data_IF_023062115321
#
_entry.id   IF_023062115321
#
_cell.length_a   1.000
_cell.length_b   1.000
_cell.length_c   1.000
_cell.angle_alpha   90.00
_cell.angle_beta   90.00
_cell.angle_gamma   90.00
#
_symmetry.space_group_name_H-M   'P 1'
#
loop_
_entity.id
_entity.type
_entity.pdbx_description
1 polymer ?
#
# COMPACT_ATOMS: atom_id res chain seq x y z
N UNK A 1 1.38 -4.54 12.22
CA UNK A 1 1.51 -4.29 10.76
C UNK A 1 2.69 -3.15 10.51
N UNK A 2 2.66 -2.18 10.08
CA UNK A 2 3.65 -1.76 9.44
C UNK A 2 5.09 -2.27 9.44
N UNK A 3 5.78 -2.65 10.28
CA UNK A 3 6.96 -3.24 9.95
C UNK A 3 6.99 -4.76 9.39
N UNK A 4 6.03 -5.34 9.42
CA UNK A 4 5.88 -6.64 8.08
C UNK A 4 5.67 -6.00 7.26
N UNK A 5 4.67 -4.71 6.68
CA UNK A 5 4.93 -4.09 5.54
C UNK A 5 6.19 -3.89 4.98
N UNK A 6 6.89 -3.00 5.64
CA UNK A 6 8.04 -2.51 5.62
C UNK A 6 9.47 -3.52 4.93
N UNK A 7 9.46 -4.78 5.80
CA UNK A 7 9.93 -5.75 5.57
C UNK A 7 9.81 -6.53 4.26
N UNK A 8 8.51 -6.62 3.94
CA UNK A 8 8.24 -7.09 2.49
C UNK A 8 8.70 -6.40 1.29
N UNK A 9 8.30 -4.75 1.67
CA UNK A 9 8.59 -3.72 0.67
C UNK A 9 10.26 -3.85 0.21
N UNK A 10 10.80 -4.16 1.44
CA UNK A 10 12.69 -4.57 0.88
C UNK A 10 12.76 -5.52 0.36
N UNK A 11 11.53 -7.07 -0.06
CA UNK A 11 12.23 -8.42 -0.24
C UNK A 11 11.79 -7.85 -1.87
N UNK A 12 11.18 -6.87 -2.43
CA UNK A 12 10.57 -6.61 -3.65
C UNK A 12 12.13 -6.53 -4.59
N UNK A 13 12.62 -6.96 -5.47
CA UNK A 13 13.55 -6.34 -6.12
C UNK A 13 13.27 -5.75 -7.06
N UNK A 14 14.55 -4.61 -7.27
CA UNK A 14 14.32 -3.01 -7.61
C UNK A 14 15.20 -3.18 -9.27
N UNK A 15 14.39 -3.48 -10.11
CA UNK A 15 15.39 -3.19 -11.68
C UNK A 15 14.18 -3.16 -12.91
N UNK A 16 15.06 -3.10 -13.85
CA UNK A 16 13.85 -2.72 -15.20
C UNK A 16 13.05 -3.75 -15.53
N UNK A 17 12.88 -5.10 -15.24
CA UNK A 17 12.51 -6.25 -15.04
C UNK A 17 11.26 -6.22 -14.20
N UNK A 18 11.26 -5.21 -12.93
CA UNK A 18 10.40 -5.19 -11.55
C UNK A 18 9.47 -4.35 -11.52
N UNK A 19 9.83 -3.60 -9.95
CA UNK A 19 9.47 -2.14 -9.93
C UNK A 19 9.89 -1.28 -10.70
N UNK A 20 9.83 -0.30 -11.06
CA UNK A 20 10.28 0.69 -11.46
C UNK A 20 10.76 2.04 -10.79
N UNK A 21 9.55 2.05 -9.33
CA UNK A 21 9.88 2.42 -8.73
C UNK A 21 9.83 1.94 -7.12
N UNK A 22 10.78 1.73 -5.79
CA UNK A 22 10.89 0.95 -4.93
C UNK A 22 9.02 1.60 -4.40
N UNK A 23 8.31 0.20 -3.93
CA UNK A 23 6.88 0.79 -2.90
C UNK A 23 7.38 1.94 -2.01
N UNK A 24 6.37 2.67 -1.41
CA UNK A 24 6.42 3.55 -0.31
C UNK A 24 4.92 3.96 0.48
N UNK A 25 5.46 3.97 1.55
CA UNK A 25 3.98 4.34 2.37
C UNK A 25 3.94 5.67 2.17
N UNK A 26 2.74 6.19 1.89
CA UNK A 26 2.28 7.54 1.60
C UNK A 26 1.29 7.97 2.59
N UNK A 27 0.64 7.06 3.49
CA UNK A 27 -0.32 7.06 4.73
C UNK A 27 -0.21 6.17 5.44
N UNK A 28 -0.57 6.61 6.78
CA UNK A 28 -1.16 5.72 7.69
C UNK A 28 -1.93 6.86 8.42
N UNK A 29 -3.13 6.03 8.19
CA UNK A 29 -4.32 6.80 9.44
C UNK A 29 -5.15 5.80 10.33
N UNK A 30 -5.11 6.35 11.27
CA UNK A 30 -5.78 5.16 12.37
C UNK A 30 -7.30 6.00 12.03
N UNK A 31 -7.57 4.34 12.32
CA UNK A 31 -9.47 4.35 12.06
C UNK A 31 -10.20 3.83 13.15
N UNK A 32 -9.30 3.13 14.69
CA UNK A 32 -9.55 3.47 15.41
C UNK A 32 -8.81 3.16 16.37
N UNK A 33 -8.76 2.92 17.76
CA UNK A 33 -7.79 2.64 18.72
C UNK A 33 -7.23 1.59 18.44
N UNK A 34 -7.37 0.23 17.66
CA UNK A 34 -7.02 -0.97 17.41
C UNK A 34 -6.68 -0.94 15.57
N UNK A 35 -7.14 -0.16 14.83
CA UNK A 35 -7.47 -0.35 12.98
C UNK A 35 -6.79 0.81 12.96
N UNK A 36 -5.66 0.56 11.79
CA UNK A 36 -4.82 1.32 11.08
C UNK A 36 -5.04 0.92 9.67
N UNK A 37 -4.94 1.86 8.64
CA UNK A 37 -4.77 2.09 7.54
C UNK A 37 -3.38 2.45 6.98
N UNK A 38 -3.11 1.34 5.93
CA UNK A 38 -1.51 1.59 5.71
C UNK A 38 -1.61 2.00 4.37
N UNK A 39 -1.85 2.99 3.97
CA UNK A 39 -1.63 3.06 2.32
C UNK A 39 -0.07 2.94 1.50
N UNK A 40 0.03 2.17 0.62
CA UNK A 40 1.44 2.00 0.18
C UNK A 40 1.29 2.47 -1.60
N UNK A 41 2.27 3.36 -2.57
CA UNK A 41 2.24 3.66 -3.35
C UNK A 41 3.44 2.82 -4.41
N UNK A 42 3.57 2.25 -5.45
CA UNK A 42 4.65 2.15 -6.50
C UNK A 42 4.06 2.23 -8.09
N UNK A 43 5.02 1.93 -8.51
CA UNK A 43 5.37 1.85 -9.95
C UNK A 43 5.99 1.35 -10.50
N UNK A 44 4.90 0.44 -11.23
CA UNK A 44 5.41 -1.06 -11.86
C UNK A 44 5.63 -0.45 -13.77
N UNK A 45 6.50 -0.93 -14.36
CA UNK A 45 6.42 -0.86 -16.20
C UNK A 45 5.18 -1.30 -16.19
N UNK A 46 4.89 -0.90 -17.91
CA UNK A 46 3.18 -1.41 -18.24
C UNK A 46 3.78 -3.21 -18.35
N UNK A 47 2.95 -3.96 -18.08
CA UNK A 47 2.80 -5.88 -17.92
C UNK A 47 3.26 -6.00 -16.40
N UNK A 48 3.39 -5.07 -15.33
CA UNK A 48 4.26 -5.75 -14.27
C UNK A 48 3.75 -5.18 -13.52
N UNK A 49 2.26 -4.83 -13.19
CA UNK A 49 1.00 -4.63 -12.65
C UNK A 49 1.27 -6.17 -11.42
N UNK A 50 1.19 -7.10 -11.72
CA UNK A 50 1.11 -8.45 -11.23
C UNK A 50 2.14 -8.31 -10.26
N UNK A 51 3.37 -7.57 -10.43
CA UNK A 51 3.80 -7.72 -9.15
C UNK A 51 3.57 -6.98 -7.80
N UNK A 52 2.37 -5.95 -8.09
CA UNK A 52 1.99 -5.64 -7.00
C UNK A 52 0.78 -5.91 -6.73
N UNK A 53 -0.11 -6.34 -7.48
CA UNK A 53 -1.88 -6.97 -7.64
C UNK A 53 -1.53 -8.51 -7.12
N UNK A 54 -0.77 -9.24 -7.24
CA UNK A 54 -0.51 -10.85 -6.59
C UNK A 54 0.47 -10.74 -6.03
N UNK A 55 1.93 -10.54 -6.28
CA UNK A 55 3.09 -10.71 -5.83
C UNK A 55 3.39 -10.53 -4.36
N UNK A 56 3.00 -8.87 -4.17
CA UNK A 56 3.12 -8.55 -2.95
C UNK A 56 2.30 -8.59 -1.98
N UNK A 57 1.35 -8.45 -2.42
CA UNK A 57 -0.71 -9.13 -2.00
C UNK A 57 -0.14 -10.82 -1.38
N UNK A 58 0.37 -10.88 -1.90
CA UNK A 58 0.31 -12.42 -1.45
C UNK A 58 1.74 -12.77 -0.19
N UNK A 59 2.53 -12.01 -0.36
CA UNK A 59 3.95 -11.96 -0.02
C UNK A 59 3.38 -11.65 1.58
N UNK A 60 2.75 -10.38 1.33
CA UNK A 60 2.02 -9.87 3.24
C UNK A 60 1.01 -11.16 3.61
N UNK A 61 0.10 -11.95 3.10
CA UNK A 61 -0.45 -12.81 3.44
C UNK A 61 0.13 -13.79 4.23
N UNK A 62 0.89 -14.23 3.10
CA UNK A 62 2.07 -15.83 3.78
C UNK A 62 2.71 -14.91 5.23
N UNK A 63 3.83 -14.08 5.41
CA UNK A 63 4.39 -13.51 5.88
C UNK A 63 3.46 -13.63 7.59
N UNK A 64 1.99 -12.62 6.97
CA UNK A 64 1.49 -12.68 8.09
C UNK A 64 0.99 -13.99 8.56
N UNK A 65 0.62 -14.99 7.85
CA UNK A 65 -0.11 -16.37 8.44
C UNK A 65 1.58 -17.16 9.11
N UNK A 66 2.57 -16.83 8.69
CA UNK A 66 3.44 -17.03 9.27
C UNK A 66 4.06 -16.84 10.54
N UNK A 67 3.05 -16.38 11.19
CA UNK A 67 3.37 -15.43 12.82
C UNK A 67 2.79 -15.87 13.40
N UNK A 68 1.81 -17.27 13.00
CA UNK A 68 0.85 -17.72 13.70
C UNK A 68 -0.41 -17.29 13.81
N UNK A 69 -1.67 -17.66 14.74
CA UNK A 69 -2.72 -17.45 14.70
C UNK A 69 -3.01 -16.21 15.96
N UNK A 70 -2.15 -16.25 16.88
CA UNK A 70 -2.19 -14.96 17.69
C UNK A 70 -1.77 -13.78 17.51
N UNK A 71 -0.41 -13.98 16.76
CA UNK A 71 0.35 -13.14 15.91
C UNK A 71 -0.02 -12.04 14.86
N UNK A 72 -1.08 -12.22 13.91
CA UNK A 72 -1.62 -11.93 12.48
C UNK A 72 -2.10 -10.04 13.07
N UNK A 73 -1.29 -9.52 11.81
CA UNK A 73 -1.78 -7.86 12.40
C UNK A 73 -2.51 -7.75 11.00
N UNK A 74 -2.82 -8.38 9.84
CA UNK A 74 -3.60 -7.65 9.08
C UNK A 74 -4.93 -8.37 8.80
N UNK A 75 -5.98 -7.50 9.49
CA UNK A 75 -7.46 -7.97 9.80
C UNK A 75 -7.75 -8.14 8.37
N UNK A 76 -7.40 -7.31 7.44
CA UNK A 76 -8.46 -7.62 6.02
C UNK A 76 -6.93 -8.01 5.12
N UNK A 77 -7.51 -8.16 3.81
CA UNK A 77 -6.92 -8.07 2.56
C UNK A 77 -5.93 -7.27 1.91
N UNK A 78 -4.86 -7.00 1.68
CA UNK A 78 -4.61 -5.39 0.46
C UNK A 78 -5.89 -5.68 -0.19
N UNK A 79 -5.92 -4.07 -0.33
CA UNK A 79 -6.83 -3.55 -1.50
C UNK A 79 -6.01 -3.15 -2.59
N UNK A 80 -6.00 -3.42 -4.38
CA UNK A 80 -4.91 -2.90 -4.88
C UNK A 80 -6.14 -2.13 -6.08
N UNK A 81 -5.59 -0.95 -6.33
CA UNK A 81 -6.08 -0.19 -7.11
C UNK A 81 -4.56 0.87 -7.91
N UNK A 82 -5.48 0.92 -9.29
CA UNK A 82 -4.93 1.92 -9.84
C UNK A 82 -5.15 3.38 -10.18
N UNK A 83 -4.37 3.72 -9.23
CA UNK A 83 -4.55 5.25 -9.62
C UNK A 83 -3.99 6.02 -11.25
N UNK A 84 -4.65 6.80 -11.79
CA UNK A 84 -3.74 7.75 -12.27
C UNK A 84 -3.08 9.01 -11.51
N UNK A 85 -2.03 9.19 -12.00
CA UNK A 85 -1.26 10.39 -11.51
C UNK A 85 -2.00 11.49 -11.56
N UNK A 86 -2.87 12.12 -12.58
CA UNK A 86 -3.39 13.16 -12.96
C UNK A 86 -4.86 12.81 -12.20
N UNK A 87 -5.69 12.15 -11.93
CA UNK A 87 -6.82 11.69 -11.17
C UNK A 87 -6.18 12.13 -9.59
N UNK A 88 -5.52 11.33 -9.02
CA UNK A 88 -5.10 11.26 -7.84
C UNK A 88 -4.64 12.74 -7.48
N UNK A 89 -3.73 13.80 -7.73
CA UNK A 89 -3.61 15.11 -8.10
C UNK A 89 -4.83 15.99 -7.86
N UNK A 90 -5.74 15.09 -8.71
CA UNK A 90 -7.50 16.58 -8.89
C UNK A 90 -7.92 16.05 -7.67
N UNK A 91 -8.14 14.87 -7.63
CA UNK A 91 -8.59 14.29 -6.18
C UNK A 91 -8.14 14.75 -4.62
N UNK A 92 -6.84 14.65 -4.48
CA UNK A 92 -5.79 15.56 -3.31
C UNK A 92 -6.23 17.17 -3.49
N UNK A 93 -6.24 17.72 -4.73
CA UNK A 93 -6.39 19.29 -4.74
C UNK A 93 -8.06 19.49 -4.33
N UNK A 94 -9.38 18.79 -5.03
CA UNK A 94 -10.28 18.78 -4.44
C UNK A 94 -10.42 18.62 -2.82
N UNK A 95 -10.62 17.58 -2.65
CA UNK A 95 -10.30 17.38 -1.14
C UNK A 95 -9.41 18.77 -0.08
N UNK A 96 -8.35 18.85 -0.49
CA UNK A 96 -7.93 20.24 0.10
C UNK A 96 -8.44 21.76 0.31
N UNK A 97 -9.35 21.63 -0.99
CA UNK A 97 -9.88 22.75 -0.69
C UNK A 97 -11.46 23.29 -0.31
N UNK A 98 -12.23 21.54 -0.06
CA UNK A 98 -13.15 21.74 1.14
C UNK A 98 -13.06 21.51 2.44
N UNK A 99 -11.58 21.37 3.10
CA UNK A 99 -11.19 21.67 4.20
C UNK A 99 -10.86 23.21 4.67
N UNK A 100 -10.79 24.05 3.48
CA UNK A 100 -11.26 25.21 3.35
C UNK A 100 -11.79 26.05 3.94
N UNK A 101 -12.84 25.54 3.76
CA UNK A 101 -14.39 26.13 3.07
C UNK A 101 -15.45 25.96 4.65
N UNK A 102 -14.82 24.98 5.54
CA UNK A 102 -15.33 24.23 6.95
C UNK A 102 -15.26 24.81 7.92
N UNK A 103 -13.95 25.77 7.84
CA UNK A 103 -13.61 26.90 8.91
C UNK A 103 -13.44 28.16 8.78
#
# INVERSE_FOLDING_TARGET
GEQLVKKIMKSIPIGPMTVAQPLSVVKIDQWDEQLWLITIVGQTPPGREWLIENFFVESIKEQDKAQGEENRVILHAPIVRFADPAAERSFKRAVRVTRRTDG
#
